data_IF_711145327104
#
_entry.id   IF_711145327104
#
_cell.length_a   1.000
_cell.length_b   1.000
_cell.length_c   1.000
_cell.angle_alpha   90.00
_cell.angle_beta   90.00
_cell.angle_gamma   90.00
#
_symmetry.space_group_name_H-M   'P 1'
#
loop_
_entity.id
_entity.type
_entity.pdbx_description
1 polymer ?
#
# COMPACT_ATOMS: atom_id res chain seq x y z
N UNK A 1 38.75 44.11 -4.08
CA UNK A 1 37.44 44.56 -4.07
C UNK A 1 36.60 43.05 -3.86
N UNK A 2 37.48 41.83 -4.08
CA UNK A 2 36.51 40.65 -4.56
C UNK A 2 36.23 39.49 -3.65
N UNK A 3 37.56 39.43 -1.87
CA UNK A 3 37.41 38.87 -0.84
C UNK A 3 36.16 39.40 -0.46
N UNK A 4 35.98 40.28 0.08
CA UNK A 4 34.98 40.88 0.91
C UNK A 4 33.76 40.26 0.85
N UNK A 5 33.16 40.42 -0.91
CA UNK A 5 32.38 40.52 -0.92
C UNK A 5 32.04 38.61 -1.29
N UNK A 6 32.48 37.63 -1.55
CA UNK A 6 32.66 36.68 -1.05
C UNK A 6 32.25 36.11 0.50
N UNK A 7 32.96 36.83 1.47
CA UNK A 7 32.92 36.57 2.94
C UNK A 7 31.31 36.94 2.90
N UNK A 8 30.94 38.27 2.68
CA UNK A 8 29.80 38.76 3.12
C UNK A 8 28.64 38.06 2.67
N UNK A 9 29.07 36.95 1.44
CA UNK A 9 27.48 36.28 1.01
C UNK A 9 27.25 35.08 1.17
N UNK A 10 29.22 34.45 2.51
CA UNK A 10 28.82 33.06 2.91
C UNK A 10 28.04 33.53 4.50
N UNK A 11 28.15 34.79 5.31
CA UNK A 11 27.10 35.36 6.21
C UNK A 11 25.80 35.16 5.90
N UNK A 12 25.70 35.88 5.09
CA UNK A 12 24.28 36.06 4.66
C UNK A 12 23.63 34.67 4.54
N UNK A 13 24.49 33.25 3.78
CA UNK A 13 23.57 32.02 3.62
C UNK A 13 23.99 31.57 5.19
N UNK A 14 24.90 31.34 5.79
CA UNK A 14 24.86 31.29 7.24
C UNK A 14 23.89 31.44 8.43
N UNK A 15 23.69 33.08 8.22
CA UNK A 15 22.80 33.70 8.89
C UNK A 15 20.81 33.05 8.48
N UNK A 16 21.25 32.94 6.85
CA UNK A 16 20.03 32.16 6.38
C UNK A 16 19.36 30.61 6.78
N UNK A 17 19.99 29.87 7.00
CA UNK A 17 20.11 28.52 7.57
C UNK A 17 20.00 28.55 8.89
N UNK A 18 20.47 29.13 9.88
CA UNK A 18 20.94 29.39 11.08
C UNK A 18 19.37 29.28 11.57
N UNK A 19 18.18 29.40 11.35
CA UNK A 19 17.10 29.53 12.15
C UNK A 19 16.52 27.83 11.53
N UNK A 20 16.40 27.74 10.69
CA UNK A 20 16.10 26.06 9.71
C UNK A 20 16.94 25.40 10.93
N UNK A 21 18.77 24.97 10.85
CA UNK A 21 19.23 24.11 11.88
C UNK A 21 18.70 24.76 13.40
N UNK A 22 18.43 25.65 13.87
CA UNK A 22 17.79 25.53 15.27
C UNK A 22 16.38 25.00 15.48
N UNK A 23 15.57 24.99 14.38
CA UNK A 23 14.19 24.46 14.64
C UNK A 23 13.99 23.16 14.22
N UNK A 24 15.24 22.51 13.26
CA UNK A 24 15.25 20.92 13.19
C UNK A 24 16.09 20.33 14.12
N UNK A 25 17.18 21.24 15.07
CA UNK A 25 17.76 20.91 16.25
C UNK A 25 17.12 20.34 17.37
N UNK A 26 16.13 21.62 17.66
CA UNK A 26 14.65 21.51 18.50
C UNK A 26 13.96 20.67 18.42
N UNK A 27 13.43 20.40 17.48
CA UNK A 27 12.77 19.13 16.99
C UNK A 27 13.54 17.75 17.28
N UNK A 28 14.52 18.17 16.90
CA UNK A 28 15.07 16.77 17.15
C UNK A 28 15.29 16.14 18.68
N UNK A 29 16.00 17.24 19.12
CA UNK A 29 15.72 17.07 20.87
C UNK A 29 14.34 16.83 21.30
N UNK A 30 13.25 17.00 20.92
CA UNK A 30 11.63 16.78 21.40
C UNK A 30 11.68 15.72 20.84
N UNK A 31 12.44 15.04 20.28
CA UNK A 31 11.30 13.71 19.37
C UNK A 31 11.49 12.83 20.51
N UNK A 32 10.22 12.15 20.46
CA UNK A 32 9.41 10.96 21.40
C UNK A 32 10.09 9.22 21.11
N UNK A 33 10.43 8.95 22.33
CA UNK A 33 10.65 7.73 22.06
C UNK A 33 9.82 6.72 21.29
N UNK A 34 9.64 5.84 20.76
CA UNK A 34 9.47 4.80 20.06
C UNK A 34 8.03 4.42 21.14
N UNK A 35 8.14 4.22 22.32
CA UNK A 35 7.22 3.72 23.61
C UNK A 35 6.08 4.99 23.48
N UNK A 36 6.49 5.93 23.58
CA UNK A 36 5.79 7.59 23.69
C UNK A 36 4.87 7.37 22.57
N UNK A 37 5.52 7.13 21.14
CA UNK A 37 5.07 7.04 20.05
C UNK A 37 3.69 6.20 19.91
N UNK A 38 3.56 4.77 20.53
CA UNK A 38 2.82 3.95 20.48
C UNK A 38 1.57 4.58 21.22
N UNK A 39 1.57 5.19 21.72
CA UNK A 39 0.32 5.93 22.84
C UNK A 39 -0.40 4.20 23.44
N UNK A 40 0.61 3.87 24.36
CA UNK A 40 0.13 2.42 24.92
C UNK A 40 -1.35 2.97 26.18
N UNK A 41 -1.24 3.95 26.51
CA UNK A 41 -2.32 4.54 27.60
C UNK A 41 -3.75 4.62 26.68
N UNK A 42 -3.86 4.29 25.68
CA UNK A 42 -4.96 4.10 25.04
C UNK A 42 -5.76 3.05 24.77
N UNK A 43 -5.07 1.90 25.27
CA UNK A 43 -5.87 0.75 24.92
C UNK A 43 -6.51 0.63 26.20
N UNK A 44 -7.78 -0.43 26.09
CA UNK A 44 -8.32 -0.96 25.15
C UNK A 44 -8.55 -0.67 24.01
N UNK A 45 -8.70 0.18 23.56
CA UNK A 45 -8.84 1.22 22.29
C UNK A 45 -7.88 1.33 21.18
N UNK A 46 -6.96 0.40 21.18
CA UNK A 46 -5.62 0.29 20.26
C UNK A 46 -5.67 -0.91 19.66
N UNK A 47 -4.45 -1.20 18.41
CA UNK A 47 -4.05 -1.92 17.45
C UNK A 47 -3.57 -3.22 18.38
N UNK A 48 -3.01 -3.06 19.46
CA UNK A 48 -2.67 -4.46 20.15
C UNK A 48 -1.60 -4.26 21.01
N UNK A 49 -0.65 -5.34 21.52
CA UNK A 49 0.13 -5.05 22.52
C UNK A 49 1.19 -6.21 22.31
N UNK A 50 0.87 -6.98 20.88
CA UNK A 50 1.81 -8.27 20.57
C UNK A 50 3.34 -8.34 20.74
N UNK A 51 3.60 -6.70 20.38
CA UNK A 51 5.12 -6.32 20.62
C UNK A 51 5.62 -5.21 21.44
N UNK A 52 4.74 -4.75 22.47
CA UNK A 52 5.42 -4.15 23.29
C UNK A 52 6.47 -4.33 24.53
N UNK A 53 6.44 -5.93 24.97
CA UNK A 53 7.53 -6.21 25.68
C UNK A 53 8.66 -6.02 24.66
N UNK A 54 8.77 -5.91 23.50
CA UNK A 54 10.31 -5.94 22.97
C UNK A 54 9.94 -4.21 22.60
N UNK A 55 9.24 -3.55 22.65
CA UNK A 55 9.59 -2.07 22.80
C UNK A 55 10.35 -1.19 23.86
N UNK A 56 9.14 -1.73 24.79
CA UNK A 56 9.73 -1.66 26.33
C UNK A 56 11.19 -1.87 26.86
N UNK A 57 11.62 -2.83 26.16
CA UNK A 57 12.99 -3.25 25.96
C UNK A 57 14.44 -2.23 25.00
N UNK A 58 13.58 -1.50 24.92
CA UNK A 58 14.30 -1.00 23.53
C UNK A 58 15.42 -2.10 22.35
N UNK A 59 14.29 -3.03 21.79
CA UNK A 59 14.99 -3.63 21.09
C UNK A 59 14.38 -3.26 19.35
N UNK A 60 13.33 -2.18 19.44
CA UNK A 60 13.21 -1.45 18.34
C UNK A 60 13.57 -0.09 18.60
N UNK A 61 14.51 0.74 17.87
CA UNK A 61 15.15 2.06 17.32
C UNK A 61 15.03 2.64 16.43
N UNK A 62 14.28 3.84 16.62
CA UNK A 62 14.79 4.78 15.04
C UNK A 62 16.18 4.76 14.19
N UNK A 63 15.86 4.79 12.95
CA UNK A 63 17.05 5.10 12.03
C UNK A 63 17.41 6.36 11.33
N UNK A 64 18.37 7.14 11.77
CA UNK A 64 18.62 8.22 11.17
C UNK A 64 19.68 8.29 9.91
N UNK A 65 19.98 7.10 9.01
CA UNK A 65 21.12 7.08 8.71
C UNK A 65 21.13 7.21 7.29
N UNK A 66 19.81 8.18 6.81
CA UNK A 66 19.93 8.54 5.36
C UNK A 66 18.85 9.38 5.67
N UNK A 67 19.14 10.68 4.70
CA UNK A 67 18.38 12.04 4.86
C UNK A 67 16.75 11.61 4.62
N UNK A 68 16.07 10.61 3.75
CA UNK A 68 15.01 10.27 3.81
C UNK A 68 14.32 10.20 5.32
N UNK A 69 15.04 9.26 6.21
CA UNK A 69 14.51 8.23 7.21
C UNK A 69 14.48 9.54 8.33
N UNK A 70 15.40 10.58 8.15
CA UNK A 70 15.69 11.62 9.24
C UNK A 70 14.35 12.59 8.74
N UNK A 71 14.04 12.52 7.67
CA UNK A 71 13.36 13.66 7.53
C UNK A 71 11.74 13.26 7.81
N UNK A 72 11.42 11.70 7.83
CA UNK A 72 10.45 10.92 7.98
C UNK A 72 10.14 10.63 9.63
N UNK A 73 11.57 10.36 10.41
CA UNK A 73 11.09 10.54 11.90
C UNK A 73 11.28 11.65 12.60
N UNK A 74 11.77 12.83 12.19
CA UNK A 74 11.69 14.10 12.78
C UNK A 74 10.42 14.87 12.27
N UNK A 75 9.92 14.82 11.04
CA UNK A 75 8.76 15.69 10.74
C UNK A 75 7.37 14.76 10.60
N UNK A 76 7.12 13.15 11.15
CA UNK A 76 6.36 12.51 11.38
C UNK A 76 5.62 12.67 9.54
N UNK A 77 6.07 12.02 8.95
CA UNK A 77 5.73 12.50 7.55
C UNK A 77 4.88 11.73 7.32
N UNK A 78 3.53 10.90 6.74
CA UNK A 78 2.56 9.94 7.24
C UNK A 78 2.32 9.67 7.99
N UNK A 79 3.20 9.67 9.49
CA UNK A 79 2.96 9.05 10.45
C UNK A 79 3.57 7.68 10.65
N UNK A 80 4.97 7.62 9.53
CA UNK A 80 5.90 6.66 9.17
C UNK A 80 7.35 7.00 10.02
N UNK A 81 7.39 5.84 10.30
CA UNK A 81 8.91 5.81 10.85
C UNK A 81 9.51 4.69 10.52
N UNK A 82 11.28 4.69 9.96
CA UNK A 82 11.85 3.88 10.09
C UNK A 82 12.76 3.35 11.24
N UNK A 83 12.59 2.35 11.11
CA UNK A 83 13.16 1.10 12.74
C UNK A 83 14.37 0.44 12.10
N UNK A 84 14.83 0.07 13.14
CA UNK A 84 15.94 -1.54 13.39
C UNK A 84 14.93 -2.42 14.70
N UNK A 85 14.43 -3.12 13.87
CA UNK A 85 14.29 -4.66 14.97
C UNK A 85 15.61 -5.94 14.95
N UNK A 86 16.29 -5.74 16.48
CA UNK A 86 17.25 -6.34 16.08
C UNK A 86 18.00 -5.87 15.19
N UNK A 87 18.71 -6.84 14.08
CA UNK A 87 19.00 -6.67 13.08
C UNK A 87 18.30 -5.81 11.47
N UNK A 88 17.13 -6.18 11.41
CA UNK A 88 16.06 -6.10 10.41
C UNK A 88 15.03 -4.65 10.24
N UNK A 89 15.50 -4.34 8.82
CA UNK A 89 14.59 -3.08 9.04
C UNK A 89 13.50 -3.33 8.95
N UNK A 90 12.94 -2.36 9.73
CA UNK A 90 11.51 -2.04 10.08
C UNK A 90 10.70 -0.46 9.62
N UNK A 91 9.23 -0.53 9.53
CA UNK A 91 8.89 0.65 9.43
C UNK A 91 7.92 0.53 10.91
N UNK A 92 7.97 1.65 11.38
CA UNK A 92 6.60 1.42 12.02
C UNK A 92 5.08 2.48 11.76
N UNK A 93 4.34 2.11 11.73
CA UNK A 93 3.24 3.26 11.14
C UNK A 93 2.52 3.23 12.16
N UNK A 94 1.81 4.25 12.54
CA UNK A 94 0.66 5.53 13.30
C UNK A 94 -0.61 5.28 12.26
N UNK A 95 -1.52 4.57 12.00
CA UNK A 95 -2.04 4.57 10.81
C UNK A 95 -3.23 5.49 10.61
N UNK A 96 -2.99 6.15 11.43
CA UNK A 96 -3.92 7.94 11.10
C UNK A 96 -3.37 9.07 11.47
N UNK A 97 -3.71 10.07 10.94
CA UNK A 97 -3.59 11.55 11.12
C UNK A 97 -4.12 11.82 13.01
N UNK A 98 -2.98 12.50 13.71
CA UNK A 98 -3.36 12.70 14.65
C UNK A 98 -5.01 13.07 15.00
N UNK A 99 -5.11 14.36 14.21
CA UNK A 99 -6.85 14.81 13.91
C UNK A 99 -7.76 13.40 14.09
N UNK A 100 -7.65 12.32 12.59
CA UNK A 100 -9.01 11.23 13.29
C UNK A 100 -8.57 10.26 14.92
N UNK A 101 -7.46 9.80 15.05
CA UNK A 101 -7.34 9.41 16.18
C UNK A 101 -7.85 10.19 17.21
N UNK A 102 -8.02 11.74 17.77
CA UNK A 102 -8.36 12.77 18.48
C UNK A 102 -9.87 12.32 18.65
N UNK A 103 -10.65 12.40 16.90
CA UNK A 103 -12.41 12.30 16.51
C UNK A 103 -12.33 10.85 17.32
N UNK A 104 -11.35 9.41 17.21
CA UNK A 104 -12.36 8.41 17.35
C UNK A 104 -11.40 8.15 19.20
N UNK A 105 -11.04 8.93 19.68
CA UNK A 105 -11.06 9.13 21.32
C UNK A 105 -12.25 10.07 21.77
N UNK A 106 -12.81 11.03 20.88
CA UNK A 106 -13.97 11.56 21.17
C UNK A 106 -15.32 10.58 21.04
N UNK A 107 -15.09 10.08 19.60
CA UNK A 107 -16.68 8.66 19.54
C UNK A 107 -16.43 8.23 20.39
N UNK A 108 -15.48 7.21 21.27
CA UNK A 108 -15.83 6.21 22.51
C UNK A 108 -15.64 6.40 23.58
N UNK A 109 -15.15 7.76 23.72
CA UNK A 109 -15.62 8.17 25.57
C UNK A 109 -16.36 8.06 25.54
N UNK A 110 -17.91 8.39 25.76
CA UNK A 110 -19.17 8.58 26.21
C UNK A 110 -19.81 6.86 25.97
N UNK A 111 -19.33 6.11 24.89
CA UNK A 111 -20.15 5.06 24.94
C UNK A 111 -19.33 3.78 25.55
N UNK A 112 -20.46 3.12 26.74
CA UNK A 112 -20.48 1.75 27.02
C UNK A 112 -20.77 0.54 26.10
N UNK A 113 -19.83 0.12 25.29
CA UNK A 113 -20.28 -0.68 24.19
C UNK A 113 -19.55 -2.15 24.47
N UNK A 114 -21.28 -3.11 24.58
CA UNK A 114 -20.94 -4.27 24.79
C UNK A 114 -20.47 -4.47 23.11
N UNK A 115 -20.03 -6.15 22.92
CA UNK A 115 -19.55 -6.51 21.70
C UNK A 115 -20.53 -6.21 20.57
N UNK A 116 -21.75 -6.84 20.84
CA UNK A 116 -22.88 -7.01 19.91
C UNK A 116 -22.84 -5.44 19.26
N UNK A 117 -22.86 -4.39 19.91
CA UNK A 117 -22.91 -3.15 19.15
C UNK A 117 -22.03 -2.86 18.50
N UNK A 118 -20.72 -3.12 19.15
CA UNK A 118 -19.59 -2.59 18.08
C UNK A 118 -19.36 -3.73 16.56
N UNK A 119 -19.87 -4.72 17.17
CA UNK A 119 -19.99 -5.39 15.97
C UNK A 119 -21.05 -5.25 14.62
N UNK A 120 -22.27 -4.37 15.27
CA UNK A 120 -23.41 -4.11 14.35
C UNK A 120 -22.54 -2.69 14.01
N UNK A 121 -22.37 -2.01 14.46
CA UNK A 121 -21.45 -0.47 13.96
C UNK A 121 -20.92 -1.06 13.09
N UNK A 122 -19.30 -1.21 12.89
CA UNK A 122 -18.66 -2.05 12.48
C UNK A 122 -19.50 -2.79 11.12
N UNK A 123 -20.31 -3.59 11.00
CA UNK A 123 -21.00 -4.29 9.57
C UNK A 123 -21.15 -2.90 9.42
N UNK A 124 -22.36 -1.91 9.83
CA UNK A 124 -23.30 -1.09 9.04
C UNK A 124 -21.93 -0.08 8.55
N UNK A 125 -20.57 0.43 9.13
CA UNK A 125 -19.51 1.27 8.81
C UNK A 125 -18.93 0.71 7.63
N UNK A 126 -18.44 -0.54 7.34
CA UNK A 126 -17.81 -1.22 6.60
C UNK A 126 -18.57 -1.34 5.20
N UNK A 127 -20.16 -1.48 5.53
CA UNK A 127 -20.61 -2.02 4.05
C UNK A 127 -21.45 -0.93 3.45
N UNK A 128 -20.91 0.88 3.52
CA UNK A 128 -21.07 1.67 3.07
C UNK A 128 -22.14 1.80 1.58
N UNK A 129 -23.20 1.39 1.72
CA UNK A 129 -24.47 0.96 1.13
C UNK A 129 -25.60 2.10 0.78
N UNK A 130 -24.65 3.34 1.28
CA UNK A 130 -25.63 4.77 1.73
C UNK A 130 -24.97 5.82 0.63
N UNK A 131 -25.86 5.45 -0.75
CA UNK A 131 -24.78 6.67 -1.47
C UNK A 131 -24.88 8.15 -0.87
N UNK A 132 -25.28 8.70 0.24
CA UNK A 132 -25.30 9.56 0.85
C UNK A 132 -23.77 10.10 1.64
N UNK A 133 -23.14 8.87 2.03
CA UNK A 133 -22.07 8.81 2.64
C UNK A 133 -21.07 8.29 1.60
N UNK A 134 -19.72 9.68 2.29
CA UNK A 134 -18.47 9.09 1.43
C UNK A 134 -18.27 7.63 1.81
N UNK A 135 -17.99 7.02 0.80
CA UNK A 135 -17.18 5.55 1.04
C UNK A 135 -16.10 5.29 1.89
N UNK A 136 -16.29 4.63 2.73
CA UNK A 136 -15.01 4.08 3.57
C UNK A 136 -13.31 3.76 2.77
N UNK A 137 -12.39 3.98 3.25
CA UNK A 137 -11.13 3.59 2.76
C UNK A 137 -11.24 2.18 2.15
N UNK A 138 -11.44 1.25 3.69
CA UNK A 138 -12.20 0.02 3.47
C UNK A 138 -13.74 -0.84 3.52
N UNK A 139 -13.85 -1.37 2.43
CA UNK A 139 -14.93 -1.54 2.40
C UNK A 139 -15.45 -3.42 1.99
N UNK A 140 -16.37 -3.95 2.29
CA UNK A 140 -16.86 -5.05 2.69
C UNK A 140 -18.22 -5.33 2.09
N UNK A 141 -18.47 -6.04 1.02
CA UNK A 141 -19.44 -6.70 -0.14
C UNK A 141 -21.07 -6.27 0.38
N UNK A 142 -20.84 -7.44 1.34
CA UNK A 142 -22.33 -8.02 1.41
C UNK A 142 -21.87 -8.73 3.44
N UNK A 143 -23.18 -8.77 4.09
CA UNK A 143 -23.35 -9.32 4.90
C UNK A 143 -22.60 -10.54 5.08
N UNK A 144 -22.30 -11.61 4.37
CA UNK A 144 -21.87 -12.73 4.47
C UNK A 144 -20.26 -12.60 4.49
N UNK A 145 -19.83 -11.71 3.89
CA UNK A 145 -18.23 -11.42 3.58
C UNK A 145 -18.08 -10.33 4.52
N UNK A 146 -19.08 -9.95 5.24
CA UNK A 146 -18.78 -9.25 6.52
C UNK A 146 -18.04 -9.88 7.50
N UNK A 147 -19.56 -10.95 7.93
CA UNK A 147 -19.20 -12.07 8.94
C UNK A 147 -17.87 -13.40 9.10
N UNK A 148 -17.77 -13.21 7.29
CA UNK A 148 -16.59 -14.41 7.53
C UNK A 148 -15.50 -13.55 7.55
N UNK A 149 -15.46 -12.36 7.35
CA UNK A 149 -14.12 -11.38 7.35
C UNK A 149 -13.98 -11.37 8.87
N UNK A 150 -15.34 -10.81 9.50
CA UNK A 150 -14.74 -10.52 11.23
C UNK A 150 -14.53 -11.56 11.99
N UNK A 151 -14.94 -13.25 11.49
CA UNK A 151 -14.83 -14.31 12.00
C UNK A 151 -13.12 -15.00 11.84
N UNK A 152 -12.71 -14.40 10.49
CA UNK A 152 -11.00 -14.60 10.29
C UNK A 152 -9.99 -14.02 11.53
N UNK A 153 -10.42 -13.29 12.31
CA UNK A 153 -9.75 -12.62 13.15
C UNK A 153 -10.09 -13.42 14.67
N UNK A 154 -8.83 -14.11 14.98
CA UNK A 154 -8.96 -14.57 16.34
C UNK A 154 -8.88 -13.45 17.30
N UNK A 155 -9.34 -12.07 17.38
CA UNK A 155 -9.20 -11.19 18.52
C UNK A 155 -10.04 -11.43 19.66
N UNK A 156 -9.59 -12.17 20.70
CA UNK A 156 -10.45 -12.26 21.87
C UNK A 156 -11.20 -10.85 22.06
N UNK A 157 -10.29 -9.38 21.88
CA UNK A 157 -10.83 -7.80 22.08
C UNK A 157 -11.54 -7.40 21.24
N UNK A 158 -12.29 -7.55 20.82
CA UNK A 158 -13.60 -6.34 20.33
C UNK A 158 -12.94 -4.90 20.28
N UNK A 159 -12.84 -4.26 21.08
CA UNK A 159 -12.16 -3.54 21.36
C UNK A 159 -10.97 -2.96 20.43
N UNK A 160 -10.23 -3.71 20.08
CA UNK A 160 -9.26 -3.70 19.26
C UNK A 160 -9.42 -4.18 18.19
N UNK A 161 -10.39 -5.19 17.72
CA UNK A 161 -10.64 -5.23 16.25
C UNK A 161 -11.67 -4.05 16.09
N UNK A 162 -12.61 -3.69 17.10
CA UNK A 162 -13.25 -1.99 16.40
C UNK A 162 -12.38 -0.82 16.22
N UNK A 163 -11.31 -0.78 17.17
CA UNK A 163 -9.97 0.32 16.67
C UNK A 163 -9.35 0.58 15.19
N UNK A 164 -9.03 -0.89 15.31
CA UNK A 164 -8.56 -1.40 13.83
C UNK A 164 -9.51 -0.84 12.61
N UNK A 165 -10.42 -1.59 12.58
CA UNK A 165 -11.38 -1.62 11.67
C UNK A 165 -12.00 -0.52 11.37
N UNK A 166 -11.87 0.52 12.22
CA UNK A 166 -12.86 1.92 12.23
C UNK A 166 -11.45 2.77 12.07
N UNK A 167 -10.59 2.74 12.04
CA UNK A 167 -9.59 3.48 12.00
C UNK A 167 -8.71 3.11 10.44
N UNK A 168 -8.14 2.08 10.33
CA UNK A 168 -7.13 1.15 9.07
C UNK A 168 -7.25 -0.28 9.17
N UNK A 169 -7.97 -0.65 8.30
CA UNK A 169 -8.01 -2.41 8.06
C UNK A 169 -6.38 -2.47 7.81
N UNK A 170 -5.48 -1.99 7.11
CA UNK A 170 -3.86 -2.04 6.91
C UNK A 170 -3.50 -3.67 8.00
N UNK A 171 -3.59 -3.37 9.26
CA UNK A 171 -3.12 -4.40 10.21
C UNK A 171 -3.56 -5.77 10.13
N UNK A 172 -4.82 -5.82 9.92
CA UNK A 172 -5.45 -6.84 9.84
C UNK A 172 -5.87 -8.03 8.61
N UNK A 173 -5.64 -6.82 7.34
CA UNK A 173 -5.42 -7.34 6.15
C UNK A 173 -4.18 -7.76 5.45
N UNK A 174 -2.62 -6.84 6.33
CA UNK A 174 -1.39 -7.68 6.59
C UNK A 174 -1.33 -9.21 6.95
N UNK A 175 -2.02 -9.05 8.31
CA UNK A 175 -2.16 -10.16 8.94
C UNK A 175 -2.35 -11.87 8.31
N UNK A 176 -4.01 -11.25 7.33
CA UNK A 176 -4.34 -12.04 6.44
C UNK A 176 -3.75 -13.15 5.42
N UNK A 177 -3.10 -11.45 4.49
CA UNK A 177 -2.68 -12.00 3.30
C UNK A 177 -0.59 -12.08 3.83
N UNK A 178 0.01 -11.50 4.60
CA UNK A 178 1.19 -12.22 4.42
C UNK A 178 1.73 -13.60 5.25
N UNK A 179 0.61 -14.32 5.58
CA UNK A 179 0.69 -15.36 5.57
C UNK A 179 1.56 -16.62 4.88
N UNK A 180 0.67 -16.19 3.52
CA UNK A 180 1.09 -17.18 2.34
C UNK A 180 2.18 -16.37 1.12
N UNK A 181 3.13 -17.10 0.69
CA UNK A 181 4.59 -16.76 0.17
C UNK A 181 4.04 -16.15 -1.49
N UNK A 182 2.47 -15.92 -1.50
CA UNK A 182 2.48 -15.74 -2.80
C UNK A 182 1.60 -14.20 -3.18
N UNK A 183 1.46 -13.86 -1.71
CA UNK A 183 0.59 -12.65 -1.87
C UNK A 183 1.81 -11.38 -1.44
N UNK A 184 2.33 -10.49 -2.56
CA UNK A 184 3.16 -9.42 -2.21
C UNK A 184 2.70 -8.56 -1.19
N UNK A 185 2.61 -8.54 0.15
CA UNK A 185 2.33 -7.63 1.19
C UNK A 185 3.65 -7.94 1.91
N UNK A 186 3.61 -6.71 3.17
CA UNK A 186 5.07 -6.64 4.03
C UNK A 186 4.78 -7.53 5.08
N UNK A 187 5.48 -8.20 5.66
CA UNK A 187 5.04 -9.13 6.79
C UNK A 187 4.82 -8.18 8.08
N UNK A 188 4.06 -8.43 8.55
CA UNK A 188 3.72 -8.07 9.83
C UNK A 188 4.17 -8.45 11.03
N UNK A 189 5.20 -7.49 11.41
CA UNK A 189 5.67 -8.06 12.89
C UNK A 189 4.77 -8.45 14.37
N UNK A 190 4.08 -7.30 14.33
CA UNK A 190 2.99 -6.95 15.36
C UNK A 190 2.99 -5.28 15.87
N UNK A 191 1.80 -5.06 16.60
CA UNK A 191 1.46 -4.29 17.32
C UNK A 191 1.69 -3.59 18.68
N UNK A 192 1.97 -2.54 18.63
CA UNK A 192 2.08 -2.24 20.47
C UNK A 192 0.80 -0.69 20.28
N UNK A 193 -0.09 -0.69 21.30
CA UNK A 193 -0.75 0.56 21.40
C UNK A 193 -0.76 1.06 20.13
N UNK A 194 -1.20 1.98 19.01
CA UNK A 194 -1.78 2.03 18.37
C UNK A 194 -0.42 3.08 16.93
N UNK A 195 0.44 1.63 17.09
CA UNK A 195 2.04 1.42 16.09
C UNK A 195 1.42 0.03 15.80
N UNK A 196 2.07 -0.07 14.52
CA UNK A 196 2.04 -1.61 13.98
C UNK A 196 3.54 -1.24 13.99
N UNK A 197 4.37 -2.42 13.67
CA UNK A 197 5.35 -3.04 13.28
C UNK A 197 5.41 -3.81 12.19
N UNK A 198 6.27 -2.98 11.24
CA UNK A 198 5.94 -4.38 9.77
C UNK A 198 7.28 -4.47 8.95
N UNK A 199 7.48 -4.88 7.67
CA UNK A 199 8.70 -5.34 7.51
C UNK A 199 8.96 -3.83 6.26
N UNK A 200 10.45 -3.43 6.28
CA UNK A 200 10.47 -1.98 5.23
C UNK A 200 11.44 -3.33 4.26
N UNK A 201 10.25 -3.16 3.22
CA UNK A 201 10.45 -4.44 2.33
C UNK A 201 11.63 -4.00 1.12
N UNK A 202 11.50 -2.08 0.85
CA UNK A 202 12.54 -1.79 -0.65
C UNK A 202 11.92 -0.36 -0.96
N UNK A 203 12.30 0.09 -1.88
CA UNK A 203 11.93 1.48 -2.40
C UNK A 203 10.51 1.61 -3.79
N UNK A 204 9.86 2.59 -3.30
CA UNK A 204 9.29 2.80 -4.27
C UNK A 204 9.53 2.43 -5.66
N UNK A 205 8.37 1.77 -6.39
CA UNK A 205 8.37 1.57 -7.56
C UNK A 205 8.42 3.72 -8.65
N UNK A 206 8.19 4.32 -8.17
CA UNK A 206 8.30 5.70 -8.84
C UNK A 206 10.09 6.04 -8.70
N UNK A 207 10.92 5.48 -7.88
CA UNK A 207 12.05 5.71 -7.57
C UNK A 207 12.88 4.70 -8.36
N UNK A 208 12.88 4.18 -9.17
CA UNK A 208 13.69 2.61 -10.10
C UNK A 208 14.31 3.33 -11.02
N UNK A 209 14.27 4.78 -11.50
CA UNK A 209 14.83 5.35 -12.33
C UNK A 209 16.10 4.31 -13.13
N UNK A 210 16.90 4.31 -12.07
CA UNK A 210 18.05 3.33 -12.59
C UNK A 210 18.23 2.00 -13.44
N UNK A 211 16.75 1.21 -13.16
CA UNK A 211 16.79 -0.06 -13.04
C UNK A 211 16.49 0.08 -15.04
N UNK A 212 17.71 -0.86 -15.36
CA UNK A 212 17.28 -1.83 -17.24
C UNK A 212 15.94 -1.51 -17.15
N UNK A 213 15.82 -1.83 -18.64
CA UNK A 213 14.73 -2.54 -18.59
C UNK A 213 14.20 -3.47 -18.94
N UNK A 214 15.17 -4.80 -18.35
CA UNK A 214 14.73 -6.33 -18.32
C UNK A 214 14.40 -5.54 -16.74
N UNK A 215 14.79 -4.89 -16.37
CA UNK A 215 14.52 -5.56 -14.31
C UNK A 215 12.97 -4.75 -14.29
N UNK A 216 12.96 -3.53 -15.06
CA UNK A 216 11.58 -2.89 -14.99
C UNK A 216 10.09 -3.83 -15.52
N UNK A 217 10.65 -4.67 -16.76
CA UNK A 217 10.17 -5.93 -17.40
C UNK A 217 9.65 -6.92 -15.90
N UNK A 218 10.77 -7.11 -15.07
CA UNK A 218 10.38 -8.35 -13.90
C UNK A 218 9.62 -7.67 -12.76
N UNK A 219 9.96 -6.35 -12.79
CA UNK A 219 9.20 -5.87 -11.60
C UNK A 219 7.70 -5.69 -12.33
N UNK A 220 7.35 -5.31 -13.04
CA UNK A 220 6.19 -5.33 -14.38
C UNK A 220 5.19 -6.96 -13.92
N UNK A 221 5.78 -7.83 -14.55
CA UNK A 221 5.66 -8.94 -14.32
C UNK A 221 5.20 -9.46 -13.59
N UNK A 222 6.04 -9.25 -12.04
CA UNK A 222 5.77 -9.75 -10.41
C UNK A 222 4.24 -8.89 -10.42
N UNK A 223 4.48 -7.41 -10.48
CA UNK A 223 3.29 -6.70 -10.04
C UNK A 223 1.91 -7.33 -10.42
N UNK A 224 1.50 -7.53 -11.90
CA UNK A 224 0.61 -7.88 -12.74
C UNK A 224 -0.10 -9.38 -12.12
N UNK A 225 1.37 -10.09 -11.87
CA UNK A 225 1.05 -11.45 -11.00
C UNK A 225 0.20 -11.21 -9.47
N UNK A 226 1.04 -10.30 -8.82
CA UNK A 226 0.30 -9.96 -7.73
C UNK A 226 -0.90 -9.42 -7.53
N UNK A 227 -1.11 -8.97 -8.04
CA UNK A 227 -2.78 -7.88 -8.54
C UNK A 227 -3.73 -9.23 -8.73
N UNK A 228 -3.41 -10.02 -9.52
CA UNK A 228 -3.81 -11.51 -10.33
C UNK A 228 -4.22 -12.35 -8.81
N UNK A 229 -3.44 -12.83 -7.77
CA UNK A 229 -2.91 -13.25 -7.06
C UNK A 229 -4.40 -13.06 -5.95
N UNK A 230 -4.12 -11.47 -5.60
CA UNK A 230 -5.23 -10.68 -4.86
C UNK A 230 -6.90 -11.20 -5.39
N UNK A 231 -7.44 -11.58 -6.42
CA UNK A 231 -8.47 -11.56 -7.21
C UNK A 231 -8.40 -13.02 -7.06
N UNK A 232 -8.05 -14.20 -7.20
CA UNK A 232 -8.00 -15.00 -7.59
C UNK A 232 -7.11 -16.37 -6.51
N UNK A 233 -6.27 -15.52 -5.38
CA UNK A 233 -5.61 -16.58 -4.76
C UNK A 233 -5.59 -17.09 -3.78
N UNK A 234 -6.85 -16.04 -2.97
CA UNK A 234 -6.90 -16.62 -1.50
C UNK A 234 -8.19 -17.36 -0.88
N UNK A 235 -8.61 -18.36 -0.14
CA UNK A 235 -9.44 -19.77 -0.48
C UNK A 235 -10.31 -18.78 -0.10
N UNK A 236 -11.08 -18.02 0.96
CA UNK A 236 -12.09 -17.36 1.01
C UNK A 236 -12.92 -15.95 0.60
N UNK A 237 -11.68 -15.10 -0.39
CA UNK A 237 -11.47 -13.89 -0.57
C UNK A 237 -11.19 -13.59 -1.73
N UNK A 238 -11.95 -12.07 -2.20
CA UNK A 238 -11.35 -12.05 -3.70
C UNK A 238 -10.89 -10.11 -2.81
N UNK A 239 -10.15 -9.48 -2.65
CA UNK A 239 -9.39 -8.40 -2.48
C UNK A 239 -8.75 -7.82 -4.21
N UNK A 240 -9.78 -6.10 -4.08
CA UNK A 240 -10.04 -5.20 -5.29
C UNK A 240 -8.90 -3.95 -4.59
N UNK A 241 -8.13 -3.47 -5.06
CA UNK A 241 -7.08 -2.44 -4.28
C UNK A 241 -7.58 -1.43 -5.30
N UNK A 242 -7.75 -0.54 -3.99
CA UNK A 242 -8.29 0.71 -4.81
C UNK A 242 -7.81 2.09 -5.42
N UNK A 243 -6.61 2.38 -4.51
CA UNK A 243 -5.48 2.95 -4.76
C UNK A 243 -3.99 2.03 -5.26
N UNK A 244 -4.25 1.91 -6.37
CA UNK A 244 -2.96 1.57 -7.00
C UNK A 244 -2.08 2.33 -7.89
N UNK A 245 -1.20 2.71 -7.04
CA UNK A 245 0.13 3.79 -7.04
C UNK A 245 1.32 3.28 -7.14
N UNK A 246 2.15 3.95 -7.96
CA UNK A 246 3.84 3.62 -8.37
C UNK A 246 4.49 3.85 -6.50
N UNK A 247 4.06 4.85 -5.39
CA UNK A 247 4.37 5.07 -4.48
C UNK A 247 3.64 3.81 -3.95
N UNK A 248 2.78 3.32 -3.89
CA UNK A 248 2.32 2.13 -2.74
C UNK A 248 2.98 0.49 -3.61
N UNK A 249 3.64 0.57 -4.36
CA UNK A 249 4.23 -0.56 -4.88
C UNK A 249 6.12 -0.04 -4.62
N UNK A 250 6.21 -1.37 -3.62
CA UNK A 250 8.20 -1.42 -3.33
C UNK A 250 8.36 -2.16 -3.85
N UNK A 251 9.40 -2.21 -4.34
CA UNK A 251 10.93 -3.47 -5.10
C UNK A 251 12.21 -3.43 -4.26
N UNK A 252 12.21 -4.29 -4.00
CA UNK A 252 13.55 -4.96 -2.86
C UNK A 252 14.73 -5.07 -3.83
N UNK A 253 16.08 -5.29 -3.37
CA UNK A 253 17.65 -5.28 -4.41
C UNK A 253 17.55 -6.76 -5.47
N UNK A 254 16.29 -7.81 -4.38
CA UNK A 254 16.29 -8.68 -5.71
C UNK A 254 15.01 -8.63 -6.34
N UNK A 255 14.69 -7.77 -6.61
CA UNK A 255 13.59 -7.13 -7.77
C UNK A 255 12.67 -8.14 -7.25
N UNK A 256 12.15 -8.54 -6.20
CA UNK A 256 10.49 -8.64 -5.18
C UNK A 256 10.07 -7.54 -5.35
N UNK A 257 8.45 -7.25 -5.30
CA UNK A 257 7.61 -6.48 -4.84
C UNK A 257 6.73 -6.71 -4.16
N UNK A 258 6.49 -5.44 -3.22
CA UNK A 258 5.52 -5.47 -2.37
C UNK A 258 4.47 -4.30 -2.32
N UNK A 259 3.36 -4.63 -2.23
CA UNK A 259 2.00 -3.35 -1.79
C UNK A 259 2.26 -3.12 -0.65
N UNK A 260 2.45 -2.09 0.03
CA UNK A 260 2.92 -1.31 1.36
C UNK A 260 1.56 -0.37 1.65
N UNK A 261 0.73 -0.32 0.44
CA UNK A 261 -0.46 0.25 1.13
C UNK A 261 -1.87 -0.60 1.19
N UNK A 262 -2.38 -1.01 2.48
CA UNK A 262 -3.32 -2.08 1.99
C UNK A 262 -4.92 -1.17 2.86
N UNK A 263 -4.54 -0.04 2.79
CA UNK A 263 -6.19 0.56 4.13
C UNK A 263 -7.14 0.90 2.68
N UNK A 264 -7.08 1.32 1.82
CA UNK A 264 -7.61 1.35 0.39
C UNK A 264 -8.18 -0.02 -0.55
N UNK A 265 -9.22 -0.35 0.25
CA UNK A 265 -9.58 -1.67 -0.30
C UNK A 265 -10.83 -2.15 -0.24
N UNK A 266 -11.42 -2.97 -1.77
CA UNK A 266 -13.18 -3.85 -1.60
C UNK A 266 -12.46 -5.05 -1.54
N UNK A 267 -13.22 -6.25 0.23
CA UNK A 267 -12.87 -7.29 0.02
C UNK A 267 -14.58 -7.90 -0.02
N UNK A 268 -14.33 -9.40 -0.67
CA UNK A 268 -15.65 -9.67 -1.45
C UNK A 268 -15.28 -11.10 -0.85
N UNK A 269 -16.99 -12.04 -0.29
CA UNK A 269 -16.49 -13.35 -0.17
C UNK A 269 -16.65 -14.67 -1.25
N UNK A 270 -15.50 -15.13 -1.66
CA UNK A 270 -15.76 -15.95 -2.54
C UNK A 270 -17.06 -16.74 -2.99
N UNK A 271 -17.27 -16.62 -4.27
CA UNK A 271 -18.77 -17.55 -4.43
C UNK A 271 -18.30 -18.79 -5.59
N UNK A 272 -19.00 -19.86 -5.48
CA UNK A 272 -18.22 -21.08 -6.59
C UNK A 272 -18.61 -20.81 -7.59
N UNK A 273 -18.87 -19.73 -8.18
CA UNK A 273 -19.49 -18.84 -9.62
C UNK A 273 -18.46 -18.16 -10.03
N UNK A 274 -18.36 -17.40 -11.21
CA UNK A 274 -17.48 -16.53 -11.72
C UNK A 274 -18.26 -16.44 -13.38
N UNK A 275 -19.39 -16.55 -13.22
CA UNK A 275 -20.23 -16.41 -14.15
C UNK A 275 -20.67 -14.63 -14.22
N UNK A 276 -20.99 -14.23 -13.61
CA UNK A 276 -20.99 -12.44 -13.53
C UNK A 276 -20.01 -11.75 -13.35
N UNK A 277 -18.92 -11.31 -14.38
CA UNK A 277 -17.56 -10.74 -14.59
C UNK A 277 -17.90 -9.26 -14.84
N UNK A 278 -17.81 -8.33 -13.44
CA UNK A 278 -17.49 -6.68 -13.34
C UNK A 278 -16.28 -6.70 -14.32
N UNK A 279 -16.71 -5.80 -15.68
CA UNK A 279 -15.20 -4.98 -16.40
C UNK A 279 -15.14 -3.70 -16.20
N UNK A 280 -13.92 -3.01 -15.82
CA UNK A 280 -13.30 -1.86 -15.28
C UNK A 280 -13.55 -0.72 -16.33
N UNK A 281 -14.95 -0.37 -16.38
CA UNK A 281 -14.28 0.74 -17.51
C UNK A 281 -14.54 2.85 -16.90
N UNK A 282 -13.89 3.64 -17.04
CA UNK A 282 -13.82 4.56 -16.88
C UNK A 282 -13.05 5.69 -17.71
N UNK A 283 -13.89 7.25 -17.98
CA UNK A 283 -13.49 8.04 -18.92
C UNK A 283 -11.99 8.10 -18.98
N UNK A 284 -11.42 8.95 -20.07
CA UNK A 284 -10.21 8.75 -20.66
C UNK A 284 -9.33 9.57 -19.92
N UNK A 285 -9.89 10.12 -18.89
CA UNK A 285 -8.96 11.16 -17.90
C UNK A 285 -9.31 11.20 -16.25
N UNK A 286 -10.16 9.64 -15.77
CA UNK A 286 -9.84 10.12 -14.41
C UNK A 286 -9.75 8.45 -14.28
N UNK A 287 -9.21 8.23 -12.81
CA UNK A 287 -9.09 6.60 -12.40
C UNK A 287 -10.20 6.75 -11.41
N UNK A 288 -11.35 6.02 -11.92
CA UNK A 288 -12.36 5.77 -10.79
C UNK A 288 -12.29 4.67 -10.58
N UNK A 289 -13.43 3.97 -9.63
CA UNK A 289 -14.15 3.02 -9.84
C UNK A 289 -15.18 2.65 -8.71
N UNK A 290 -16.37 1.67 -9.20
CA UNK A 290 -17.77 1.65 -8.58
C UNK A 290 -17.71 0.77 -7.54
N UNK A 291 -17.89 0.91 -5.78
CA UNK A 291 -17.79 -0.04 -5.46
C UNK A 291 -19.43 -1.38 -5.45
N UNK A 292 -20.04 -0.68 -5.81
CA UNK A 292 -21.03 -1.26 -6.28
C UNK A 292 -21.33 -2.50 -7.42
N UNK A 293 -21.02 -2.28 -8.77
CA UNK A 293 -20.56 -2.74 -9.41
C UNK A 293 -19.64 -4.20 -9.25
N UNK A 294 -18.22 -3.69 -8.41
CA UNK A 294 -17.63 -4.61 -8.18
C UNK A 294 -18.60 -6.00 -7.35
N UNK A 295 -19.30 -5.01 -6.27
CA UNK A 295 -19.81 -5.80 -5.23
C UNK A 295 -20.81 -6.95 -5.33
N UNK A 296 -21.76 -6.49 -6.94
CA UNK A 296 -22.55 -7.04 -7.31
C UNK A 296 -21.91 -8.13 -8.55
N UNK A 297 -20.77 -8.08 -8.79
CA UNK A 297 -20.22 -9.01 -9.35
C UNK A 297 -19.75 -10.05 -9.21
N UNK A 298 -19.30 -11.13 -9.55
CA UNK A 298 -18.80 -12.46 -8.78
C UNK A 298 -17.48 -12.31 -9.04
N UNK A 299 -17.08 -11.84 -9.94
CA UNK A 299 -15.24 -11.42 -10.04
C UNK A 299 -15.35 -9.79 -10.56
N UNK A 300 -14.55 -9.81 -10.30
CA UNK A 300 -13.73 -8.45 -11.29
C UNK A 300 -12.57 -8.30 -11.69
N UNK A 301 -12.22 -7.58 -12.56
CA UNK A 301 -10.79 -7.38 -13.47
C UNK A 301 -10.09 -5.87 -12.41
N UNK A 302 -10.98 -5.60 -12.07
CA UNK A 302 -10.57 -4.40 -11.34
C UNK A 302 -8.97 -3.81 -11.07
N UNK A 303 -8.39 -5.02 -10.33
CA UNK A 303 -6.85 -4.99 -10.06
C UNK A 303 -6.23 -5.08 -11.19
N UNK A 304 -6.51 -5.67 -12.52
CA UNK A 304 -5.76 -6.12 -13.35
C UNK A 304 -5.61 -4.60 -14.29
N UNK A 305 -6.74 -3.99 -14.08
CA UNK A 305 -7.26 -2.75 -14.87
C UNK A 305 -6.75 -1.47 -14.61
N UNK A 306 -6.48 -1.31 -12.87
CA UNK A 306 -5.75 -0.34 -12.27
C UNK A 306 -4.12 -0.36 -12.51
N UNK A 307 -3.54 -2.28 -12.46
CA UNK A 307 -2.33 -1.92 -12.95
C UNK A 307 -1.81 -1.81 -14.76
N UNK A 308 -2.87 -1.87 -15.61
CA UNK A 308 -2.89 -2.10 -16.98
C UNK A 308 -2.81 -0.60 -17.06
N UNK A 309 -3.75 0.46 -16.37
CA UNK A 309 -4.36 1.82 -16.77
C UNK A 309 -3.44 2.70 -15.95
N UNK A 310 -2.75 2.37 -14.58
CA UNK A 310 -2.15 3.45 -13.96
C UNK A 310 -0.65 3.28 -14.00
N UNK A 311 0.05 1.81 -14.06
CA UNK A 311 1.39 1.27 -14.28
C UNK A 311 2.23 0.98 -15.42
N UNK A 312 1.41 0.75 -16.55
CA UNK A 312 2.04 -0.18 -17.56
C UNK A 312 1.49 0.31 -18.87
N UNK A 313 0.38 1.29 -18.94
CA UNK A 313 0.30 1.66 -20.33
C UNK A 313 1.26 2.80 -20.28
N UNK A 314 1.45 3.23 -22.19
CA UNK A 314 2.52 4.45 -22.26
C UNK A 314 1.46 5.53 -21.85
N UNK A 315 0.07 5.61 -22.04
CA UNK A 315 -0.50 6.39 -21.30
C UNK A 315 -1.09 6.54 -19.86
N UNK A 316 -0.23 6.08 -19.08
CA UNK A 316 -0.55 6.46 -17.61
C UNK A 316 -0.77 7.88 -17.39
N UNK A 317 -1.57 8.08 -16.11
CA UNK A 317 -1.94 9.50 -16.11
C UNK A 317 -0.91 9.89 -15.14
N UNK A 318 -0.64 11.14 -14.99
CA UNK A 318 0.67 11.66 -13.97
C UNK A 318 -0.52 12.21 -12.92
N UNK A 319 0.11 11.93 -11.88
CA UNK A 319 1.73 11.63 -11.45
C UNK A 319 2.10 10.56 -11.55
N UNK A 320 1.41 9.46 -12.24
CA UNK A 320 1.84 7.58 -11.98
C UNK A 320 2.75 7.43 -13.09
N UNK A 321 3.06 6.30 -13.69
CA UNK A 321 4.26 6.00 -14.06
C UNK A 321 4.36 6.59 -15.92
N UNK A 322 4.82 8.43 -15.90
CA UNK A 322 5.24 8.76 -17.43
C UNK A 322 5.54 7.44 -18.39
N UNK A 323 4.95 7.16 -19.13
CA UNK A 323 5.71 6.71 -20.75
C UNK A 323 4.95 5.32 -20.08
N UNK A 324 4.42 4.60 -18.87
CA UNK A 324 3.93 3.97 -17.91
C UNK A 324 5.82 2.82 -17.63
N UNK A 325 5.60 1.89 -17.12
CA UNK A 325 6.92 1.18 -16.17
C UNK A 325 7.38 0.35 -17.04
N UNK A 326 7.62 0.10 -18.73
CA UNK A 326 7.81 -0.40 -20.03
C UNK A 326 8.36 0.53 -21.27
N UNK A 327 8.35 1.71 -20.60
CA UNK A 327 8.98 2.77 -21.66
C UNK A 327 10.05 2.66 -21.95
N UNK A 328 10.90 3.46 -23.19
CA UNK A 328 12.22 3.24 -23.72
C UNK A 328 12.64 1.39 -23.89
N UNK A 329 11.57 0.76 -24.75
CA UNK A 329 12.34 -0.88 -24.87
C UNK A 329 13.85 -0.44 -25.51
N UNK A 330 14.50 -1.75 -25.63
CA UNK A 330 15.48 -2.34 -26.80
C UNK A 330 14.99 -2.44 -27.62
N UNK A 331 15.80 -2.29 -28.94
CA UNK A 331 15.03 -2.32 -30.34
C UNK A 331 14.98 -3.75 -30.50
N UNK A 332 15.44 -4.24 -30.55
CA UNK A 332 15.34 -5.85 -30.21
C UNK A 332 13.80 -5.95 -29.48
N UNK A 333 13.50 -5.60 -28.47
CA UNK A 333 12.36 -5.50 -27.87
C UNK A 333 10.85 -5.48 -28.66
N UNK A 334 11.07 -3.96 -28.89
CA UNK A 334 10.33 -3.39 -29.54
C UNK A 334 9.55 -3.93 -31.17
N UNK A 335 11.05 -4.89 -32.02
CA UNK A 335 10.57 -5.03 -33.33
C UNK A 335 10.52 -6.70 -32.95
N UNK A 336 10.16 -7.48 -31.83
CA UNK A 336 10.42 -8.60 -31.92
C UNK A 336 9.01 -9.12 -31.10
N UNK A 337 8.74 -8.24 -30.05
CA UNK A 337 8.08 -8.30 -28.97
C UNK A 337 6.84 -6.95 -29.06
N UNK A 338 6.14 -6.16 -30.64
CA UNK A 338 5.52 -5.33 -30.50
C UNK A 338 4.08 -5.48 -29.89
N UNK A 339 3.68 -6.94 -29.56
CA UNK A 339 2.32 -7.72 -29.56
C UNK A 339 2.01 -7.90 -28.11
N UNK A 340 3.25 -7.14 -27.15
CA UNK A 340 3.13 -7.24 -26.01
C UNK A 340 2.66 -5.40 -25.52
N UNK A 341 2.88 -4.57 -25.95
CA UNK A 341 2.73 -2.97 -26.02
C UNK A 341 1.21 -3.12 -26.58
N UNK A 342 0.91 -3.98 -27.08
CA UNK A 342 -0.68 -3.61 -28.09
C UNK A 342 -1.49 -4.48 -26.75
N UNK A 343 -1.07 -5.71 -26.34
CA UNK A 343 -1.98 -6.32 -24.97
C UNK A 343 -1.90 -5.08 -24.23
N UNK A 344 -1.00 -4.56 -23.72
CA UNK A 344 -1.12 -3.93 -22.72
C UNK A 344 -2.31 -2.59 -23.11
N UNK A 345 -2.21 -1.77 -23.84
CA UNK A 345 -3.00 -1.02 -24.16
C UNK A 345 -4.63 -1.38 -24.45
N UNK A 346 -4.25 -2.36 -24.86
CA UNK A 346 -5.96 -3.43 -25.11
C UNK A 346 -6.38 -4.16 -23.81
N UNK A 347 -5.22 -4.09 -22.95
CA UNK A 347 -5.32 -4.04 -21.39
C UNK A 347 -5.94 -2.92 -20.39
N UNK A 348 -5.80 -1.82 -20.94
CA UNK A 348 -6.40 -0.30 -21.00
C UNK A 348 -7.80 -0.36 -20.86
N UNK A 349 -7.93 -0.06 -22.80
CA UNK A 349 -9.34 0.38 -23.30
C UNK A 349 -9.95 -1.45 -23.16
N UNK A 350 -11.11 -1.70 -23.06
CA UNK A 350 -12.13 -2.62 -22.99
C UNK A 350 -13.22 -2.37 -24.17
N UNK A 351 -12.67 -1.74 -25.46
CA UNK A 351 -13.59 -1.87 -26.51
C UNK A 351 -14.12 -3.22 -26.35
N UNK A 352 -15.66 -4.01 -26.44
CA UNK A 352 -16.16 -4.63 -26.42
C UNK A 352 -15.69 -6.17 -25.31
N UNK A 353 -15.31 -5.57 -24.23
CA UNK A 353 -15.60 -6.45 -22.88
C UNK A 353 -14.47 -7.49 -23.19
N UNK A 354 -13.08 -7.14 -23.69
CA UNK A 354 -11.81 -8.37 -24.25
C UNK A 354 -11.76 -8.68 -22.77
N UNK A 355 -11.64 -9.67 -22.51
CA UNK A 355 -11.61 -10.74 -20.81
C UNK A 355 -10.24 -10.12 -20.67
N UNK A 356 -9.85 -9.26 -19.80
CA UNK A 356 -9.06 -8.80 -19.20
C UNK A 356 -7.67 -9.50 -18.21
N UNK A 357 -8.87 -10.83 -17.89
CA UNK A 357 -7.96 -11.99 -17.26
C UNK A 357 -6.88 -12.59 -18.43
N UNK A 358 -7.98 -12.76 -19.30
CA UNK A 358 -6.95 -13.48 -20.66
C UNK A 358 -5.87 -12.46 -21.26
N UNK A 359 -5.82 -11.64 -21.34
CA UNK A 359 -4.96 -10.75 -21.94
C UNK A 359 -3.98 -10.49 -20.45
N UNK A 360 -4.11 -10.33 -19.28
CA UNK A 360 -3.11 -9.95 -18.33
C UNK A 360 -2.23 -11.39 -18.32
N UNK A 361 -2.93 -12.47 -18.88
CA UNK A 361 -1.88 -14.08 -18.91
C UNK A 361 -1.34 -13.71 -20.02
N UNK A 362 -1.69 -13.34 -21.10
CA UNK A 362 -1.26 -13.27 -23.02
C UNK A 362 0.40 -12.06 -22.15
N UNK A 363 0.34 -10.96 -21.30
CA UNK A 363 1.03 -10.70 -21.22
C UNK A 363 2.20 -10.96 -19.94
N UNK A 364 1.70 -11.59 -19.18
CA UNK A 364 2.77 -12.21 -18.21
C UNK A 364 3.40 -12.96 -19.14
N UNK A 365 2.85 -14.08 -20.17
CA UNK A 365 3.36 -14.68 -21.01
C UNK A 365 4.54 -14.24 -22.13
N UNK A 366 4.11 -13.35 -22.26
CA UNK A 366 5.41 -12.70 -23.19
C UNK A 366 6.03 -12.03 -22.38
N UNK A 367 5.65 -11.58 -21.54
CA UNK A 367 7.00 -11.30 -20.52
C UNK A 367 7.97 -11.79 -19.76
N UNK A 368 7.33 -13.16 -19.73
CA UNK A 368 7.83 -14.60 -19.31
C UNK A 368 9.14 -14.98 -20.28
N UNK A 369 8.44 -14.70 -21.75
CA UNK A 369 9.22 -15.23 -22.79
C UNK A 369 10.75 -14.43 -22.75
N UNK A 370 10.34 -12.95 -22.91
CA UNK A 370 11.65 -11.77 -22.73
C UNK A 370 12.16 -12.37 -21.58
N UNK A 371 12.34 -12.05 -20.22
CA UNK A 371 12.88 -12.21 -19.31
C UNK A 371 13.64 -13.77 -19.31
N UNK A 372 12.99 -14.66 -19.89
CA UNK A 372 14.19 -16.16 -19.69
C UNK A 372 14.94 -15.58 -21.01
N UNK A 373 14.72 -15.13 -22.10
CA UNK A 373 16.05 -14.59 -23.11
C UNK A 373 16.82 -13.30 -22.68
N UNK A 374 16.26 -12.71 -21.81
CA UNK A 374 17.23 -11.95 -21.16
C UNK A 374 18.13 -12.48 -19.87
N UNK A 375 17.47 -14.22 -18.86
CA UNK A 375 18.49 -14.61 -17.88
C UNK A 375 19.61 -15.39 -18.63
N UNK A 376 18.77 -16.12 -19.99
CA UNK A 376 19.77 -16.40 -20.96
C UNK A 376 20.98 -16.21 -21.22
N UNK A 377 21.12 -14.68 -21.79
CA UNK A 377 21.67 -13.89 -22.10
C UNK A 377 22.32 -12.62 -21.45
N UNK A 378 22.30 -12.74 -19.93
CA UNK A 378 23.31 -12.24 -18.31
C UNK A 378 22.72 -10.55 -18.60
N UNK A 379 21.86 -10.41 -19.06
CA UNK A 379 20.77 -8.57 -19.72
C UNK A 379 20.39 -8.25 -18.22
N UNK A 380 20.70 -8.85 -17.16
CA UNK A 380 20.01 -8.19 -15.70
C UNK A 380 21.01 -7.61 -14.85
#
# INVERSE_FOLDING_TARGET
>A
MTARKKMAKSYYIFFLFLPIILSVSFLAIKQKTVLELCEINKCPFCYGKTLCREITKNKINLEYNRVSDFIYNVFSVKNVYFARYKTKPVVLKKLAHTNELNKFDRDIRDKIINYKALKSELKFKLRGMDEKVPFPPFYVCDDDTFELFFDSFNTTNIKTTYTILSINAEPVLLEMFSKKKYFPVPKLYGTCGRMIVQENFGKAVNNIEKFSWYKRALVAYKILQGVQNFTENHEDFRLYLTDISPDNVVVDEDLNVSFIDMENAIIKKKTNTTEKVHYSNHDIDEYSFSPREICESDRSDHNIYGVCRLLLSKNALWPMMDGGLLHNPPREVTSRHWKLFDAIEACVHSPDEINRFDLSRQILNKLHAILRYARANKLF
#
